data_IF_031065285281
#
_entry.id   IF_031065285281
#
_cell.length_a   1.000
_cell.length_b   1.000
_cell.length_c   1.000
_cell.angle_alpha   90.00
_cell.angle_beta   90.00
_cell.angle_gamma   90.00
#
_symmetry.space_group_name_H-M   'P 1'
#
loop_
_entity.id
_entity.type
_entity.pdbx_description
1 polymer ?
#
# COMPACT_ATOMS: atom_id res chain seq x y z
N UNK A 1 -11.77 -10.76 7.95
CA UNK A 1 -11.58 -10.08 7.10
C UNK A 1 -10.02 -9.48 7.42
N UNK A 2 -9.45 -8.88 6.92
CA UNK A 2 -8.23 -7.89 6.80
C UNK A 2 -8.28 -6.67 6.74
N UNK A 3 -7.77 -5.52 7.23
CA UNK A 3 -8.03 -4.39 6.74
C UNK A 3 -7.26 -4.44 5.84
N UNK A 4 -6.84 -3.69 4.63
CA UNK A 4 -5.70 -3.34 3.42
C UNK A 4 -5.76 -1.80 3.76
N UNK A 5 -4.49 -0.98 3.90
CA UNK A 5 -4.59 0.07 3.44
C UNK A 5 -3.53 0.37 2.92
N UNK A 6 -2.94 1.32 1.73
CA UNK A 6 -1.89 1.72 0.81
C UNK A 6 -1.80 3.07 0.55
N UNK A 7 -0.90 3.37 0.84
CA UNK A 7 -0.15 4.88 0.36
C UNK A 7 0.68 4.72 -0.80
N UNK A 8 -0.05 6.01 -1.95
CA UNK A 8 1.15 5.63 -3.35
C UNK A 8 0.81 6.90 -3.83
N UNK A 9 1.41 6.96 -5.29
CA UNK A 9 1.60 8.04 -5.76
C UNK A 9 1.44 8.40 -6.85
N UNK A 10 0.87 9.53 -7.66
CA UNK A 10 0.98 9.65 -9.07
C UNK A 10 2.04 9.66 -9.94
N UNK A 11 3.61 8.78 -9.52
CA UNK A 11 4.49 8.59 -10.33
C UNK A 11 5.12 7.67 -10.05
N UNK A 12 4.33 6.87 -9.06
CA UNK A 12 4.98 5.62 -8.34
C UNK A 12 4.40 4.11 -9.71
N UNK A 13 5.47 3.70 -10.32
CA UNK A 13 5.39 2.68 -11.00
C UNK A 13 4.82 1.41 -10.27
N UNK A 14 5.66 1.14 -9.24
CA UNK A 14 5.59 0.37 -8.06
C UNK A 14 3.94 -0.13 -7.58
N UNK A 15 3.44 1.21 -7.33
CA UNK A 15 1.77 1.47 -7.10
C UNK A 15 1.55 0.98 -7.96
N UNK A 16 1.19 1.65 -9.25
CA UNK A 16 0.79 0.78 -10.31
C UNK A 16 -0.01 -0.45 -10.37
N UNK A 17 1.69 -1.50 -9.96
CA UNK A 17 1.79 -2.72 -9.96
C UNK A 17 1.40 -3.52 -9.03
N UNK A 18 1.30 -2.89 -7.81
CA UNK A 18 0.71 -3.20 -6.61
C UNK A 18 -0.51 -3.20 -6.70
N UNK A 19 -1.13 -1.73 -7.18
CA UNK A 19 -2.79 -2.28 -7.00
C UNK A 19 -2.87 -3.10 -8.56
N UNK A 20 -2.47 -3.29 -9.49
CA UNK A 20 -2.86 -4.41 -10.51
C UNK A 20 -2.86 -5.82 -9.74
N UNK A 21 -1.90 -5.96 -8.80
CA UNK A 21 -2.02 -7.30 -8.10
C UNK A 21 -3.44 -7.61 -7.44
N UNK A 22 -3.72 -6.84 -6.44
CA UNK A 22 -4.53 -6.55 -5.52
C UNK A 22 -6.03 -6.68 -6.43
N UNK A 23 -6.24 -5.88 -7.69
CA UNK A 23 -7.25 -6.10 -8.18
C UNK A 23 -7.36 -7.11 -8.92
N UNK A 24 -5.90 -7.85 -9.05
CA UNK A 24 -6.03 -9.62 -9.92
C UNK A 24 -6.66 -10.25 -8.92
N UNK A 25 -6.78 -10.22 -7.97
CA UNK A 25 -6.50 -11.32 -6.75
C UNK A 25 -7.49 -10.79 -5.96
N UNK A 26 -8.72 -10.41 -6.56
CA UNK A 26 -9.84 -9.66 -5.86
C UNK A 26 -9.78 -8.90 -4.32
N UNK A 27 -8.50 -8.31 -3.93
CA UNK A 27 -8.82 -7.84 -2.37
C UNK A 27 -9.04 -6.70 -2.55
N UNK A 28 -9.61 -6.06 -1.93
CA UNK A 28 -10.34 -4.62 -1.66
C UNK A 28 -9.01 -4.21 -1.09
N UNK A 29 -8.82 -2.65 -1.16
CA UNK A 29 -7.80 -2.20 -0.10
C UNK A 29 -8.46 -0.49 -0.05
N UNK A 30 -7.95 0.27 1.06
CA UNK A 30 -8.07 2.06 1.03
C UNK A 30 -6.54 2.32 0.30
N UNK A 31 -6.71 3.12 -0.75
CA UNK A 31 -6.13 4.11 -0.78
C UNK A 31 -5.34 5.53 -0.33
N UNK A 32 -4.54 6.12 -0.25
CA UNK A 32 -4.52 7.01 0.02
C UNK A 32 -2.93 7.66 -0.79
N UNK A 33 -3.71 8.44 -1.22
CA UNK A 33 -2.64 8.64 -2.66
C UNK A 33 -2.13 10.21 -2.13
N UNK A 34 -0.45 10.37 -1.74
CA UNK A 34 0.07 11.33 -0.84
C UNK A 34 0.37 12.54 -2.45
N UNK A 35 0.25 12.13 -3.83
CA UNK A 35 0.25 13.17 -4.54
C UNK A 35 -1.05 14.00 -4.48
N UNK A 36 -1.96 13.66 -4.42
CA UNK A 36 -3.81 14.45 -4.43
C UNK A 36 -3.85 14.61 -2.95
N UNK A 37 -3.64 14.31 -1.59
CA UNK A 37 -3.65 15.10 0.19
C UNK A 37 -2.07 15.01 0.89
N UNK A 38 -1.99 16.43 0.93
CA UNK A 38 -0.96 16.63 1.88
C UNK A 38 -1.08 15.91 3.23
N UNK A 39 -2.36 15.88 3.69
CA UNK A 39 -2.44 15.06 4.77
C UNK A 39 -2.30 13.63 5.02
N UNK A 40 -2.71 13.00 3.70
CA UNK A 40 -2.18 11.57 3.54
C UNK A 40 -0.35 11.51 3.83
N UNK A 41 0.20 12.65 2.67
CA UNK A 41 2.00 12.53 3.05
C UNK A 41 2.30 12.68 4.16
N UNK A 42 1.65 13.41 5.46
CA UNK A 42 2.05 13.73 6.52
C UNK A 42 1.55 12.63 7.70
N UNK A 43 0.57 11.65 7.33
CA UNK A 43 0.39 10.36 7.77
C UNK A 43 1.04 9.70 7.58
N UNK A 44 2.24 9.35 6.31
CA UNK A 44 2.72 8.65 5.97
C UNK A 44 4.12 9.13 6.51
N UNK A 45 4.67 9.86 6.83
CA UNK A 45 5.97 10.49 7.23
C UNK A 45 5.78 10.42 9.18
N UNK A 46 4.20 10.43 9.38
CA UNK A 46 3.59 9.85 10.88
C UNK A 46 4.26 8.53 11.63
N UNK A 47 4.18 8.02 10.15
CA UNK A 47 4.27 6.08 10.47
C UNK A 47 5.55 5.79 10.67
N UNK A 48 6.41 6.74 10.02
CA UNK A 48 7.72 6.76 9.94
C UNK A 48 8.62 5.92 8.55
N UNK A 49 7.99 6.82 7.43
CA UNK A 49 8.00 6.27 5.88
C UNK A 49 7.85 7.13 5.08
N UNK A 50 8.79 7.42 4.57
CA UNK A 50 9.53 8.37 3.41
C UNK A 50 8.95 8.13 1.98
N UNK A 51 8.51 6.85 1.54
CA UNK A 51 8.81 6.33 0.45
C UNK A 51 7.65 5.53 -0.15
N UNK A 52 6.95 5.29 -1.19
CA UNK A 52 5.92 4.81 -1.50
C UNK A 52 6.43 3.49 -2.82
N UNK A 53 5.39 2.70 -2.66
CA UNK A 53 4.39 2.31 -2.12
C UNK A 53 4.52 1.45 -0.86
N UNK A 54 3.52 1.68 0.26
CA UNK A 54 3.80 1.62 1.26
C UNK A 54 2.14 0.79 1.98
N UNK A 55 2.40 -0.25 2.00
CA UNK A 55 1.04 -0.98 2.16
C UNK A 55 0.83 -1.99 3.96
N UNK A 56 -0.15 -1.69 4.50
CA UNK A 56 -0.58 -2.08 5.92
C UNK A 56 -1.42 -2.62 5.85
N UNK A 57 -1.21 -4.11 5.95
CA UNK A 57 -2.33 -5.19 6.12
C UNK A 57 -2.32 -5.28 7.81
N UNK A 58 -3.45 -4.87 8.01
CA UNK A 58 -4.35 -4.70 9.89
C UNK A 58 -2.66 -3.86 10.49
N UNK A 59 -2.10 -4.77 10.90
CA UNK A 59 -0.92 -4.10 11.90
C UNK A 59 0.49 -4.00 11.33
N UNK A 60 0.53 -4.84 10.35
CA UNK A 60 1.71 -5.58 9.29
C UNK A 60 1.77 -4.06 8.09
N UNK A 61 3.20 -4.22 7.84
CA UNK A 61 3.53 -3.29 6.63
C UNK A 61 4.22 -3.70 5.65
N UNK A 62 4.19 -3.45 4.68
CA UNK A 62 4.81 -4.00 3.01
C UNK A 62 5.31 -2.71 2.45
N UNK A 63 6.94 -3.22 2.28
CA UNK A 63 7.62 -1.80 1.43
C UNK A 63 7.37 -2.26 0.41
N UNK A 64 7.04 -1.52 -0.48
CA UNK A 64 7.85 -1.52 -1.89
C UNK A 64 6.04 -2.50 -2.77
N UNK A 65 6.74 -3.20 -3.79
CA UNK A 65 6.25 -4.26 -4.23
C UNK A 65 6.29 -5.69 -4.26
N UNK A 66 6.12 -5.94 -2.75
CA UNK A 66 6.74 -7.38 -2.04
C UNK A 66 6.02 -8.49 -2.36
N UNK A 67 5.54 -9.25 -3.27
CA UNK A 67 4.89 -10.30 -3.50
C UNK A 67 4.66 -11.35 -2.86
N UNK A 68 5.72 -12.11 -2.14
CA UNK A 68 5.96 -12.67 -1.35
C UNK A 68 5.36 -12.25 0.02
N UNK A 69 5.55 -11.62 0.28
CA UNK A 69 5.32 -10.82 1.81
C UNK A 69 3.71 -10.40 2.04
N UNK A 70 3.05 -10.26 0.82
CA UNK A 70 1.73 -9.75 0.76
C UNK A 70 1.31 -11.41 0.45
N UNK A 71 1.81 -12.48 0.00
CA UNK A 71 1.05 -13.35 0.06
C UNK A 71 1.63 -14.33 1.48
N UNK A 72 2.36 -14.03 2.08
CA UNK A 72 2.50 -14.77 3.46
C UNK A 72 1.28 -14.07 4.42
N UNK A 73 1.23 -12.12 4.15
CA UNK A 73 0.15 -12.02 5.20
C UNK A 73 -1.32 -12.04 4.93
N UNK A 74 -1.42 -12.50 3.59
CA UNK A 74 -2.88 -12.54 3.56
C UNK A 74 -3.11 -13.82 3.14
N UNK A 75 -2.00 -14.64 3.57
CA UNK A 75 -2.30 -15.99 3.36
C UNK A 75 -3.15 -16.47 1.75
N UNK A 76 -2.62 -16.16 0.89
CA UNK A 76 -2.95 -16.76 -0.68
C UNK A 76 -2.11 -16.88 -1.33
#
# INVERSE_FOLDING_TARGET
>A
MKKIEMYTSDTCPNCTKLKEYLNQNNIEYIEYNISKSSEHKKNLVKEGFLSVPVMKIDEDYVLGFDVPRIKQLLNI
#
